data_IF_947736891209
#
_entry.id   IF_947736891209
#
_cell.length_a   1.000
_cell.length_b   1.000
_cell.length_c   1.000
_cell.angle_alpha   90.00
_cell.angle_beta   90.00
_cell.angle_gamma   90.00
#
_symmetry.space_group_name_H-M   'P 1'
#
loop_
_entity.id
_entity.type
_entity.pdbx_description
1 polymer ?
#
# COMPACT_ATOMS: atom_id res chain seq x y z
N UNK A 1 4.13 4.35 -21.66
CA UNK A 1 4.02 3.42 -21.16
C UNK A 1 4.94 2.58 -22.23
N UNK A 2 5.57 2.26 -22.06
CA UNK A 2 6.91 1.33 -22.69
C UNK A 2 6.90 -0.10 -22.06
N UNK A 3 6.73 -0.96 -22.89
CA UNK A 3 6.87 -2.51 -22.10
C UNK A 3 7.70 -3.28 -23.22
N UNK A 4 8.61 -3.20 -23.63
CA UNK A 4 10.34 -3.40 -24.15
C UNK A 4 10.18 -3.29 -25.76
N UNK A 5 9.06 -3.74 -26.12
CA UNK A 5 8.54 -4.06 -27.78
C UNK A 5 7.51 -3.06 -28.10
N UNK A 6 6.32 -2.81 -26.85
CA UNK A 6 5.00 -2.32 -27.33
C UNK A 6 5.05 -0.29 -26.68
N UNK A 7 5.05 0.71 -27.47
CA UNK A 7 4.98 1.67 -26.89
C UNK A 7 3.28 2.48 -26.51
N UNK A 8 2.56 2.77 -25.43
CA UNK A 8 1.37 3.01 -25.50
C UNK A 8 1.36 4.52 -24.60
N UNK A 9 0.65 5.07 -25.23
CA UNK A 9 0.38 6.50 -24.64
C UNK A 9 -0.38 6.64 -23.78
N UNK A 10 0.34 7.56 -22.56
CA UNK A 10 -0.66 7.97 -21.20
C UNK A 10 -1.91 8.31 -21.54
N UNK A 11 -2.74 7.17 -20.95
CA UNK A 11 -4.52 7.98 -21.50
C UNK A 11 -5.30 7.19 -20.06
N UNK A 12 -6.32 7.42 -19.90
CA UNK A 12 -7.28 6.78 -19.17
C UNK A 12 -7.57 5.47 -18.95
N UNK A 13 -7.00 5.08 -20.20
CA UNK A 13 -7.04 3.28 -20.14
C UNK A 13 -6.10 2.94 -19.80
N UNK A 14 -4.57 3.59 -19.15
CA UNK A 14 -3.29 2.83 -18.61
C UNK A 14 -3.43 2.64 -17.30
N UNK A 15 -4.39 3.87 -16.89
CA UNK A 15 -4.67 4.14 -15.24
C UNK A 15 -4.58 2.94 -14.67
N UNK A 16 -5.01 1.42 -15.33
CA UNK A 16 -5.72 0.59 -14.37
C UNK A 16 -4.83 -0.02 -13.79
N UNK A 17 -3.16 0.09 -15.06
CA UNK A 17 -1.99 -0.53 -14.43
C UNK A 17 -1.59 0.22 -13.25
N UNK A 18 -1.91 1.41 -12.86
CA UNK A 18 -1.10 2.42 -12.01
C UNK A 18 -2.10 2.13 -10.59
N UNK A 19 -1.52 1.65 -9.37
CA UNK A 19 -1.96 2.22 -7.96
C UNK A 19 -1.21 2.99 -7.35
N UNK A 20 -1.86 4.32 -6.76
CA UNK A 20 -1.65 5.26 -6.01
C UNK A 20 -2.05 4.66 -4.37
N UNK A 21 -1.23 5.59 -3.77
CA UNK A 21 -1.72 5.52 -2.40
C UNK A 21 -0.74 6.60 -1.83
N UNK A 22 -1.59 7.76 -1.54
CA UNK A 22 -1.88 9.16 -0.77
C UNK A 22 -0.75 8.76 0.48
N UNK A 23 -0.30 10.43 0.43
CA UNK A 23 0.12 10.18 2.15
C UNK A 23 -0.93 10.49 3.33
N UNK A 24 -1.21 9.95 4.39
CA UNK A 24 -2.09 10.06 5.40
C UNK A 24 -3.18 9.36 5.31
N UNK A 25 -4.26 9.13 5.78
CA UNK A 25 -5.15 8.43 6.17
C UNK A 25 -6.09 8.32 4.69
N UNK A 26 -6.05 7.63 3.95
CA UNK A 26 -7.29 7.38 2.77
C UNK A 26 -8.61 6.62 3.26
N UNK A 27 -8.31 5.96 4.13
CA UNK A 27 -9.76 4.87 4.38
C UNK A 27 -11.21 5.74 4.43
N UNK A 28 -11.92 4.76 3.79
CA UNK A 28 -13.52 5.14 4.20
C UNK A 28 -13.67 4.91 5.00
N UNK A 29 -14.85 5.34 5.31
CA UNK A 29 -16.03 5.13 6.74
C UNK A 29 -16.58 3.30 6.41
N UNK A 30 -16.46 2.51 7.38
CA UNK A 30 -16.75 0.87 7.03
C UNK A 30 -15.94 0.08 8.00
N UNK A 31 -15.54 -1.15 7.72
CA UNK A 31 -14.83 -2.05 8.61
C UNK A 31 -13.79 -2.06 7.25
N UNK A 32 -12.50 -2.27 7.77
CA UNK A 32 -11.26 -3.10 7.15
C UNK A 32 -11.20 -4.24 6.00
N UNK A 33 -12.22 -4.71 6.33
CA UNK A 33 -12.67 -5.99 5.15
C UNK A 33 -13.06 -4.90 4.06
N UNK A 34 -14.40 -3.96 4.11
CA UNK A 34 -14.72 -3.05 3.03
C UNK A 34 -13.56 -1.80 2.66
N UNK A 35 -12.77 -1.87 3.14
CA UNK A 35 -11.51 -0.81 2.78
C UNK A 35 -11.04 -1.33 1.75
N UNK A 36 -10.72 -3.06 2.24
CA UNK A 36 -9.68 -3.47 1.10
C UNK A 36 -10.38 -4.71 -0.03
N UNK A 37 -12.04 -4.69 0.01
CA UNK A 37 -12.87 -5.05 -1.01
C UNK A 37 -12.76 -3.69 -1.83
N UNK A 38 -12.48 -2.40 -1.77
CA UNK A 38 -12.37 -1.17 -2.60
C UNK A 38 -11.05 -1.89 -3.91
N UNK A 39 -10.04 -2.13 -3.08
CA UNK A 39 -8.81 -2.50 -3.96
C UNK A 39 -9.28 -3.75 -4.98
N UNK A 40 -10.16 -4.94 -4.54
CA UNK A 40 -10.32 -6.10 -5.22
C UNK A 40 -11.50 -6.37 -4.81
N UNK A 41 -13.05 -6.25 -5.45
CA UNK A 41 -14.29 -6.46 -4.89
C UNK A 41 -14.22 -8.13 -4.77
N UNK A 42 -13.17 -9.17 -5.63
CA UNK A 42 -13.21 -10.33 -5.68
C UNK A 42 -12.40 -11.04 -4.46
N UNK A 43 -11.63 -10.33 -3.63
CA UNK A 43 -10.70 -10.60 -2.75
C UNK A 43 -11.42 -11.65 -1.84
N UNK A 44 -10.70 -12.59 -1.40
CA UNK A 44 -10.90 -13.83 -0.40
C UNK A 44 -10.59 -13.59 0.22
N UNK A 45 -10.16 -14.08 1.99
CA UNK A 45 -9.65 -13.71 3.17
C UNK A 45 -8.26 -14.35 3.33
N UNK A 46 -8.20 -15.10 2.49
CA UNK A 46 -6.63 -15.56 2.43
C UNK A 46 -5.51 -14.44 1.54
N UNK A 47 -6.25 -13.99 0.49
CA UNK A 47 -5.71 -13.02 -0.20
C UNK A 47 -5.79 -11.48 0.31
N UNK A 48 -6.56 -10.82 1.16
CA UNK A 48 -6.60 -10.11 2.11
C UNK A 48 -5.46 -9.86 3.15
N UNK A 49 -5.07 -11.29 3.86
CA UNK A 49 -4.49 -11.61 5.02
C UNK A 49 -2.52 -11.70 4.42
N UNK A 50 -2.78 -11.62 3.38
CA UNK A 50 -1.85 -11.78 2.52
C UNK A 50 -0.99 -10.17 2.45
N UNK A 51 -1.81 -9.41 1.62
CA UNK A 51 -1.67 -8.18 1.23
C UNK A 51 -1.60 -6.90 2.80
N UNK A 52 -2.32 -7.63 3.51
CA UNK A 52 -2.34 -6.99 4.83
C UNK A 52 -0.68 -7.20 5.73
N UNK A 53 -0.01 -8.27 5.49
CA UNK A 53 0.85 -9.01 6.08
C UNK A 53 1.96 -8.30 5.37
N UNK A 54 2.41 -8.00 3.81
CA UNK A 54 2.95 -7.68 2.69
C UNK A 54 2.99 -5.78 3.22
N UNK A 55 2.00 -5.22 3.76
CA UNK A 55 1.92 -4.32 4.37
C UNK A 55 2.07 -3.73 5.67
N UNK A 56 2.88 -4.69 6.19
CA UNK A 56 3.03 -4.89 7.93
C UNK A 56 2.34 -4.38 8.77
N UNK A 57 0.50 -4.89 8.41
CA UNK A 57 -0.22 -4.50 9.02
C UNK A 57 -0.99 -5.55 9.94
N UNK A 58 0.14 -6.38 10.52
CA UNK A 58 -0.45 -7.75 11.19
C UNK A 58 -0.79 -7.25 12.74
N UNK A 59 -0.97 -6.03 13.22
CA UNK A 59 -1.85 -5.79 14.42
C UNK A 59 -3.00 -6.13 14.03
N UNK A 60 -3.80 -6.14 13.42
CA UNK A 60 -5.45 -6.60 12.78
C UNK A 60 -5.96 -7.77 13.38
N UNK A 61 -4.93 -8.68 13.71
CA UNK A 61 -5.18 -10.01 14.34
C UNK A 61 -4.99 -9.92 15.77
N UNK A 62 -4.56 -9.08 15.86
CA UNK A 62 -4.66 -8.67 17.83
C UNK A 62 -6.25 -7.52 17.97
N UNK A 63 -6.73 -7.16 16.99
CA UNK A 63 -8.32 -6.55 16.94
C UNK A 63 -9.26 -7.43 17.50
N UNK A 64 -10.06 -7.17 18.68
CA UNK A 64 -11.25 -8.38 18.81
C UNK A 64 -12.11 -8.17 17.62
N UNK A 65 -12.45 -7.51 16.87
CA UNK A 65 -13.08 -7.56 15.61
C UNK A 65 -12.40 -8.21 14.39
N UNK A 66 -10.78 -8.56 14.09
CA UNK A 66 -9.77 -8.36 13.13
C UNK A 66 -10.52 -7.15 12.11
N UNK A 67 -10.59 -8.22 10.64
CA UNK A 67 -10.77 -7.37 9.80
C UNK A 67 -12.50 -6.51 9.79
N UNK A 68 -13.61 -7.01 10.76
CA UNK A 68 -14.67 -6.60 10.83
C UNK A 68 -14.62 -5.50 11.92
N UNK A 69 -13.18 -4.89 12.14
CA UNK A 69 -13.36 -3.56 12.92
C UNK A 69 -13.31 -2.69 11.71
N UNK A 70 -14.74 -2.00 12.89
CA UNK A 70 -15.16 -0.42 12.15
C UNK A 70 -14.33 0.78 11.73
N UNK A 71 -13.74 0.97 11.13
CA UNK A 71 -12.82 2.37 11.02
C UNK A 71 -13.98 3.74 10.75
N UNK A 72 -13.97 4.31 11.41
CA UNK A 72 -14.66 5.74 11.65
C UNK A 72 -14.41 6.47 10.26
N UNK A 73 -15.02 8.07 9.57
CA UNK A 73 -14.28 8.75 8.64
C UNK A 73 -12.73 9.04 8.81
N UNK A 74 -11.65 8.98 7.96
CA UNK A 74 -10.60 8.74 7.72
C UNK A 74 -9.67 8.30 8.73
N UNK A 75 -10.47 7.03 8.85
CA UNK A 75 -9.92 5.56 9.98
C UNK A 75 -9.83 5.83 11.59
N UNK A 76 -11.12 6.97 11.70
CA UNK A 76 -11.10 7.35 13.57
C UNK A 76 -10.79 5.62 14.08
N UNK A 77 -10.35 5.39 15.16
CA UNK A 77 -9.88 4.45 15.64
C UNK A 77 -8.92 3.65 15.56
N UNK A 78 -8.39 4.37 14.36
CA UNK A 78 -6.72 3.87 13.89
C UNK A 78 -6.14 4.78 14.02
N UNK A 79 -4.46 4.43 14.52
CA UNK A 79 -3.43 5.29 14.42
C UNK A 79 -3.11 5.86 12.99
N UNK A 80 -2.33 6.98 12.77
CA UNK A 80 -2.10 7.65 11.58
C UNK A 80 -1.48 6.19 10.88
N UNK A 81 -0.24 5.97 11.33
CA UNK A 81 0.63 4.50 10.37
C UNK A 81 -0.18 3.17 10.67
N UNK A 82 -1.18 2.74 11.28
CA UNK A 82 -2.26 1.61 11.46
C UNK A 82 -2.66 1.95 10.00
N UNK A 83 -3.78 3.06 9.78
CA UNK A 83 -4.60 3.59 8.30
C UNK A 83 -3.45 3.41 7.35
N UNK A 84 -2.50 3.95 7.09
CA UNK A 84 -1.60 4.02 6.16
C UNK A 84 -0.99 2.26 6.09
N UNK A 85 -0.67 2.16 6.42
CA UNK A 85 -0.77 0.22 6.40
C UNK A 85 -1.70 -0.17 5.40
N UNK A 86 -3.28 -0.19 6.08
CA UNK A 86 -4.26 -0.65 5.51
C UNK A 86 -3.99 -0.40 3.98
N UNK A 87 -4.27 1.00 3.89
CA UNK A 87 -4.27 2.13 2.67
C UNK A 87 -3.34 1.28 1.35
N UNK A 88 -2.12 0.80 2.41
CA UNK A 88 -0.94 0.11 1.19
C UNK A 88 -1.64 -1.20 0.90
N UNK A 89 -2.34 -1.91 1.71
CA UNK A 89 -2.69 -3.48 1.71
C UNK A 89 -4.30 -3.15 0.49
N UNK A 90 -4.83 -2.13 0.40
CA UNK A 90 -5.72 -1.83 -0.47
C UNK A 90 -4.71 -1.61 -2.26
N UNK A 91 -4.00 -1.13 -1.89
CA UNK A 91 -3.42 -0.95 -3.01
C UNK A 91 -2.77 -2.25 -3.51
N UNK A 92 -2.10 -2.91 -2.51
CA UNK A 92 -1.60 -4.24 -3.21
C UNK A 92 -2.56 -5.29 -4.04
N UNK A 93 -4.09 -5.32 -3.07
CA UNK A 93 -4.91 -5.96 -3.51
C UNK A 93 -5.70 -5.57 -5.03
N UNK A 94 -5.73 -4.70 -5.20
CA UNK A 94 -5.92 -3.60 -6.68
C UNK A 94 -5.17 -3.81 -7.48
N UNK A 95 -3.93 -5.03 -7.35
CA UNK A 95 -3.24 -5.40 -8.78
C UNK A 95 -2.57 -4.03 -9.26
N UNK A 96 -2.52 -4.26 -10.82
CA UNK A 96 -1.45 -3.32 -11.25
C UNK A 96 0.10 -3.45 -11.74
N UNK A 97 0.66 -2.65 -12.54
CA UNK A 97 2.43 -3.04 -12.60
C UNK A 97 3.01 -2.36 -11.91
N UNK A 98 2.54 -1.00 -11.56
CA UNK A 98 3.28 0.22 -10.84
C UNK A 98 2.00 0.66 -10.08
N UNK A 99 3.16 0.94 -8.58
CA UNK A 99 2.40 0.89 -7.63
C UNK A 99 3.42 2.27 -6.99
N UNK A 100 2.56 3.61 -6.94
CA UNK A 100 3.15 5.53 -6.67
C UNK A 100 2.41 4.58 -5.24
N UNK A 101 3.66 4.74 -4.36
CA UNK A 101 3.49 5.10 -2.70
C UNK A 101 3.83 6.66 -2.30
N UNK A 102 2.92 7.71 -1.99
CA UNK A 102 3.72 8.68 -1.05
C UNK A 102 3.98 8.94 0.21
N UNK A 103 5.27 9.30 0.72
CA UNK A 103 5.54 9.09 1.91
C UNK A 103 5.07 7.87 2.70
N UNK A 104 4.91 6.78 2.46
CA UNK A 104 4.55 5.52 2.88
C UNK A 104 4.75 5.04 4.10
N UNK A 105 6.13 5.85 4.97
CA UNK A 105 6.22 5.39 6.39
C UNK A 105 6.67 6.54 7.20
N UNK A 106 5.42 7.77 6.97
CA UNK A 106 5.94 9.41 7.76
C UNK A 106 5.44 8.93 8.68
N UNK A 107 4.35 8.09 9.37
CA UNK A 107 4.28 7.67 10.24
C UNK A 107 4.57 6.82 11.10
N UNK A 108 5.39 6.12 10.43
CA UNK A 108 5.85 4.72 11.13
C UNK A 108 7.06 4.81 11.53
N UNK A 109 7.31 4.15 12.83
CA UNK A 109 8.44 4.00 13.52
C UNK A 109 9.63 3.30 13.05
N UNK A 110 11.19 3.46 13.18
CA UNK A 110 12.09 3.16 12.22
C UNK A 110 11.92 1.07 12.18
N UNK A 111 11.66 0.98 13.18
CA UNK A 111 11.57 -1.11 13.33
C UNK A 111 10.24 -1.57 12.04
N UNK A 112 9.18 -0.99 12.23
CA UNK A 112 8.14 -1.05 11.42
C UNK A 112 7.78 -0.73 9.87
N UNK A 113 9.07 0.52 9.78
CA UNK A 113 9.16 1.03 8.33
C UNK A 113 10.15 0.13 7.68
N UNK A 114 11.36 -0.40 8.65
CA UNK A 114 12.23 -1.74 7.73
C UNK A 114 11.51 -2.51 7.63
N UNK A 115 10.71 -3.34 8.17
CA UNK A 115 9.34 -4.70 8.06
C UNK A 115 8.62 -4.15 6.89
N UNK A 116 8.25 -3.14 6.57
CA UNK A 116 7.56 -2.67 5.72
C UNK A 116 8.04 -2.48 4.26
N UNK A 117 8.95 -2.11 4.39
CA UNK A 117 10.34 -1.94 3.65
C UNK A 117 10.57 -3.53 2.62
N UNK A 118 10.94 -4.17 3.64
CA UNK A 118 11.41 -5.55 3.62
C UNK A 118 10.43 -6.62 2.89
N UNK A 119 9.11 -5.94 3.38
CA UNK A 119 8.02 -6.70 2.95
C UNK A 119 7.31 -6.77 1.79
N UNK A 120 7.00 -5.31 1.20
CA UNK A 120 6.90 -4.43 0.07
C UNK A 120 7.98 -5.04 -0.87
N UNK A 121 9.18 -5.23 -1.04
CA UNK A 121 10.10 -5.66 -1.62
C UNK A 121 9.98 -7.08 -1.95
N UNK A 122 9.58 -8.01 -1.06
CA UNK A 122 8.94 -9.47 -1.38
C UNK A 122 7.89 -9.71 -1.69
N UNK A 123 6.64 -8.97 -1.41
CA UNK A 123 5.57 -8.96 -2.21
C UNK A 123 5.26 -8.19 -3.41
N UNK A 124 5.94 -7.53 -3.41
CA UNK A 124 6.00 -7.05 -5.04
C UNK A 124 6.05 -7.87 -6.17
N UNK A 125 6.24 -8.44 -5.99
CA UNK A 125 6.80 -9.96 -7.09
C UNK A 125 5.97 -9.43 -8.70
N UNK A 126 7.16 -8.77 -9.85
CA UNK A 126 6.42 -8.61 -11.05
C UNK A 126 5.99 -7.04 -10.71
N UNK A 127 5.95 -6.50 -9.74
CA UNK A 127 5.51 -4.77 -10.29
C UNK A 127 6.76 -3.53 -9.76
N UNK A 128 6.72 -2.66 -10.34
CA UNK A 128 7.20 -1.50 -9.99
C UNK A 128 6.75 -0.73 -8.87
N UNK A 129 7.52 -0.65 -8.02
CA UNK A 129 6.90 -0.18 -6.76
C UNK A 129 8.63 1.48 -6.98
N UNK A 130 7.52 2.41 -7.22
CA UNK A 130 7.77 4.35 -7.15
C UNK A 130 7.32 4.47 -5.60
N UNK A 131 8.59 4.87 -4.80
CA UNK A 131 8.53 5.68 -3.75
C UNK A 131 8.85 7.13 -3.53
N UNK A 132 7.86 7.96 -2.98
CA UNK A 132 8.48 9.40 -3.03
C UNK A 132 8.81 9.12 -1.08
N UNK A 133 9.72 9.52 -0.76
CA UNK A 133 10.31 9.72 0.80
C UNK A 133 11.58 11.05 0.99
N UNK A 134 11.35 11.02 2.19
CA UNK A 134 12.70 12.13 2.60
C UNK A 134 13.36 11.22 3.11
N UNK A 135 13.23 9.81 3.34
CA UNK A 135 14.04 9.14 4.86
C UNK A 135 14.60 8.31 4.15
N UNK A 136 16.16 8.62 4.69
CA UNK A 136 17.20 7.49 3.85
C UNK A 136 17.04 6.22 4.17
N UNK A 137 16.71 5.79 4.66
CA UNK A 137 16.06 4.13 5.70
C UNK A 137 15.26 3.16 4.39
N UNK A 138 14.14 4.57 3.92
CA UNK A 138 13.68 4.20 2.51
C UNK A 138 14.01 3.87 1.58
N UNK A 139 15.44 5.16 1.34
CA UNK A 139 15.67 5.01 0.06
C UNK A 139 17.22 4.43 0.12
N UNK A 140 17.71 3.57 1.33
CA UNK A 140 18.62 2.49 1.34
C UNK A 140 17.99 1.16 0.50
N UNK A 141 17.10 0.93 0.66
CA UNK A 141 15.97 -0.20 0.24
C UNK A 141 16.17 -0.32 -1.22
N UNK A 142 15.87 0.61 -1.47
CA UNK A 142 14.91 0.79 -2.84
C UNK A 142 16.58 0.54 -4.40
N UNK A 143 16.05 -0.38 -5.28
CA UNK A 143 16.76 -0.48 -6.81
C UNK A 143 17.99 1.01 -7.29
N UNK A 144 16.76 1.38 -7.25
CA UNK A 144 17.31 3.19 -7.50
C UNK A 144 17.03 4.03 -6.45
N UNK A 145 17.69 5.02 -7.15
CA UNK A 145 17.65 6.71 -6.22
C UNK A 145 17.22 7.76 -7.32
N UNK A 146 16.07 8.44 -7.46
CA UNK A 146 16.12 10.02 -8.04
C UNK A 146 15.66 11.07 -7.01
N UNK A 147 17.23 11.87 -7.04
CA UNK A 147 16.69 13.13 -6.42
C UNK A 147 16.17 14.27 -6.78
N UNK A 148 14.99 14.64 -6.31
CA UNK A 148 14.83 15.94 -7.06
C UNK A 148 14.97 17.23 -6.45
N UNK A 149 16.19 18.03 -7.07
CA UNK A 149 16.60 19.27 -6.62
C UNK A 149 15.02 20.59 -6.78
#
# INVERSE_FOLDING_TARGET
IYDGEKEAAASPLTRCNITYVPQGNSLISGTIRENLLLGNPNADEAEMKEALHNAAADFIQELPLGLDTVCGESGTGLSEGQAQRIAIARGLLRGGRIMLLDEPASALDNATEAILMERLKEGAAGRTIIMITHREGAAGLCEGNIEIK
#
